data_IF_189151360668
#
_entry.id   IF_189151360668
#
_cell.length_a   1.000
_cell.length_b   1.000
_cell.length_c   1.000
_cell.angle_alpha   90.00
_cell.angle_beta   90.00
_cell.angle_gamma   90.00
#
_symmetry.space_group_name_H-M   'P 1'
#
loop_
_entity.id
_entity.type
_entity.pdbx_description
1 polymer ?
#
# COMPACT_ATOMS: atom_id res chain seq x y z
N UNK A 1 7.47 -74.34 -25.00
CA UNK A 1 6.47 -73.32 -24.75
C UNK A 1 6.98 -73.04 -23.35
N UNK A 2 8.06 -73.59 -22.73
CA UNK A 2 8.25 -73.27 -21.11
C UNK A 2 8.97 -71.84 -21.03
N UNK A 3 10.04 -71.37 -21.97
CA UNK A 3 10.99 -70.66 -21.94
C UNK A 3 10.00 -69.00 -22.60
N UNK A 4 8.64 -68.95 -22.89
CA UNK A 4 7.96 -67.94 -23.45
C UNK A 4 7.33 -67.30 -22.17
N UNK A 5 6.52 -68.41 -21.47
CA UNK A 5 5.97 -68.28 -20.24
C UNK A 5 6.63 -67.52 -19.12
N UNK A 6 8.32 -68.11 -19.08
CA UNK A 6 8.90 -67.06 -18.26
C UNK A 6 9.48 -65.65 -18.94
N UNK A 7 9.18 -65.85 -19.89
CA UNK A 7 9.79 -64.18 -20.04
C UNK A 7 8.22 -63.63 -20.23
N UNK A 8 7.20 -63.72 -20.60
CA UNK A 8 5.87 -63.39 -20.50
C UNK A 8 5.56 -63.20 -19.15
N UNK A 9 5.96 -63.98 -17.66
CA UNK A 9 5.87 -63.90 -16.40
C UNK A 9 7.21 -62.59 -15.51
N UNK A 10 8.33 -62.66 -16.67
CA UNK A 10 9.30 -61.54 -16.33
C UNK A 10 8.74 -60.20 -16.67
N UNK A 11 8.24 -59.79 -18.12
CA UNK A 11 7.62 -58.72 -18.47
C UNK A 11 6.47 -58.54 -17.77
N UNK A 12 5.53 -59.16 -17.13
CA UNK A 12 4.69 -58.68 -16.24
C UNK A 12 4.75 -58.27 -14.88
N UNK A 13 6.04 -58.79 -14.22
CA UNK A 13 6.64 -58.53 -13.29
C UNK A 13 7.12 -57.49 -13.00
N UNK A 14 8.00 -56.82 -14.12
CA UNK A 14 8.92 -55.46 -14.48
C UNK A 14 7.99 -54.27 -15.21
N UNK A 15 6.41 -54.55 -15.66
CA UNK A 15 5.41 -53.76 -15.70
C UNK A 15 4.66 -53.89 -14.77
N UNK A 16 4.44 -54.07 -13.84
CA UNK A 16 4.00 -54.15 -12.40
C UNK A 16 4.91 -53.28 -11.54
N UNK A 17 6.09 -53.73 -11.28
CA UNK A 17 7.18 -52.49 -10.64
C UNK A 17 7.23 -50.91 -10.97
N UNK A 18 7.18 -51.25 -12.49
CA UNK A 18 6.97 -49.23 -12.99
C UNK A 18 5.73 -49.30 -13.02
N UNK A 19 4.66 -49.69 -13.02
CA UNK A 19 3.64 -48.77 -12.12
C UNK A 19 3.81 -48.70 -11.18
N UNK A 20 4.26 -49.63 -10.33
CA UNK A 20 4.57 -48.94 -8.21
C UNK A 20 4.96 -47.52 -8.72
N UNK A 21 6.20 -47.61 -9.14
CA UNK A 21 7.06 -46.74 -8.99
C UNK A 21 6.55 -45.09 -9.46
N UNK A 22 6.01 -45.30 -10.26
CA UNK A 22 4.96 -44.11 -10.87
C UNK A 22 4.05 -43.83 -10.13
N UNK A 23 3.23 -44.95 -9.49
CA UNK A 23 1.93 -44.26 -8.22
C UNK A 23 2.67 -43.51 -7.26
N UNK A 24 4.12 -44.50 -6.74
CA UNK A 24 4.59 -43.87 -5.68
C UNK A 24 5.06 -42.40 -5.89
N UNK A 25 5.72 -42.07 -7.34
CA UNK A 25 6.37 -40.58 -7.68
C UNK A 25 5.08 -39.25 -7.16
N UNK A 26 4.05 -39.96 -7.77
CA UNK A 26 2.93 -39.10 -8.26
C UNK A 26 2.38 -38.65 -6.90
N UNK A 27 2.92 -39.91 -5.74
CA UNK A 27 1.98 -39.51 -4.08
C UNK A 27 2.94 -38.72 -3.76
N UNK A 28 4.12 -39.12 -4.00
CA UNK A 28 5.60 -38.27 -3.07
C UNK A 28 5.68 -36.86 -3.41
N UNK A 29 5.07 -36.30 -4.78
CA UNK A 29 5.12 -35.10 -5.45
C UNK A 29 3.93 -34.35 -4.59
N UNK A 30 2.01 -35.23 -4.78
CA UNK A 30 1.30 -34.37 -3.98
C UNK A 30 1.49 -34.14 -2.52
N UNK A 31 2.41 -35.23 -1.95
CA UNK A 31 2.26 -34.91 -0.66
C UNK A 31 3.60 -33.56 -0.02
N UNK A 32 4.79 -33.68 -1.34
CA UNK A 32 5.87 -32.56 -1.32
C UNK A 32 4.76 -31.18 -2.01
N UNK A 33 3.64 -30.86 -2.81
CA UNK A 33 2.79 -30.09 -2.82
C UNK A 33 2.38 -29.17 -1.72
N UNK A 34 1.69 -30.57 -0.65
CA UNK A 34 0.99 -30.52 0.40
C UNK A 34 1.85 -30.04 1.91
N UNK A 35 3.18 -30.45 1.75
CA UNK A 35 4.15 -29.98 2.84
C UNK A 35 4.36 -28.39 2.65
N UNK A 36 4.37 -27.83 0.95
CA UNK A 36 4.90 -27.18 0.83
C UNK A 36 4.41 -25.95 1.11
N UNK A 37 2.90 -26.01 0.72
CA UNK A 37 1.26 -25.20 1.02
C UNK A 37 1.38 -24.82 2.52
N UNK A 38 1.89 -25.89 3.82
CA UNK A 38 1.61 -25.66 4.97
C UNK A 38 2.64 -24.82 5.32
N UNK A 39 3.84 -25.23 4.97
CA UNK A 39 5.52 -24.14 5.44
C UNK A 39 5.40 -22.78 4.69
N UNK A 40 4.94 -22.73 3.82
CA UNK A 40 4.72 -21.45 3.06
C UNK A 40 3.87 -20.66 3.84
N UNK A 41 2.82 -21.31 4.42
CA UNK A 41 1.53 -20.54 4.59
C UNK A 41 1.88 -19.01 5.25
N UNK A 42 2.84 -19.14 5.73
CA UNK A 42 3.68 -17.17 5.95
C UNK A 42 5.06 -17.20 5.61
N UNK A 43 4.72 -16.02 5.19
CA UNK A 43 6.78 -15.49 4.88
C UNK A 43 7.32 -15.49 6.64
N UNK A 44 8.11 -16.43 6.20
CA UNK A 44 9.49 -16.33 7.01
C UNK A 44 10.49 -15.05 6.71
N UNK A 45 10.15 -14.59 8.04
CA UNK A 45 11.69 -13.00 8.06
C UNK A 45 12.80 -13.86 7.97
N UNK A 46 13.03 -15.27 8.64
CA UNK A 46 14.21 -15.56 7.34
C UNK A 46 15.28 -15.95 6.81
N UNK A 47 16.30 -16.34 6.50
CA UNK A 47 16.72 -16.24 4.99
C UNK A 47 16.22 -17.95 4.63
N UNK A 48 15.61 -18.26 3.46
CA UNK A 48 15.21 -19.08 3.25
C UNK A 48 16.40 -20.07 2.51
N UNK A 49 16.39 -21.08 3.27
CA UNK A 49 17.69 -21.97 2.69
C UNK A 49 17.57 -22.43 1.02
N UNK A 50 16.23 -22.55 0.80
CA UNK A 50 15.59 -23.01 -0.79
C UNK A 50 14.53 -22.25 -1.25
N UNK A 51 15.46 -20.82 -2.69
CA UNK A 51 14.58 -19.84 -2.69
C UNK A 51 13.55 -19.91 -3.74
N UNK A 52 13.81 -21.37 -4.30
CA UNK A 52 12.34 -22.21 -5.22
C UNK A 52 12.09 -23.32 -4.65
N UNK A 53 12.02 -23.68 -3.41
CA UNK A 53 10.64 -24.55 -2.95
C UNK A 53 10.80 -25.62 -3.34
N UNK A 54 11.62 -26.21 -3.81
CA UNK A 54 11.92 -27.97 -3.37
C UNK A 54 13.28 -27.63 -3.58
N UNK A 55 14.12 -28.88 -2.58
CA UNK A 55 14.96 -29.15 -2.33
C UNK A 55 15.83 -29.76 -3.40
N UNK A 56 16.39 -28.81 -4.32
CA UNK A 56 16.37 -29.19 -5.52
C UNK A 56 18.09 -28.72 -5.31
N UNK A 57 18.98 -29.45 -5.84
CA UNK A 57 20.14 -29.15 -6.15
C UNK A 57 20.31 -28.33 -7.22
N UNK A 58 20.31 -26.69 -6.54
CA UNK A 58 21.42 -25.77 -7.72
C UNK A 58 22.42 -25.55 -8.07
N UNK A 59 22.55 -25.47 -9.65
CA UNK A 59 23.85 -25.07 -9.85
C UNK A 59 24.26 -23.85 -9.38
N UNK A 60 25.61 -23.50 -9.72
CA UNK A 60 26.09 -22.28 -8.96
C UNK A 60 25.31 -21.09 -9.57
N UNK A 61 25.14 -20.84 -11.07
CA UNK A 61 24.38 -20.06 -11.78
C UNK A 61 23.09 -19.89 -11.60
N UNK A 62 22.18 -20.57 -10.94
CA UNK A 62 21.08 -20.61 -10.48
C UNK A 62 20.71 -20.14 -9.29
N UNK A 63 21.85 -20.59 -8.01
CA UNK A 63 21.63 -20.23 -6.90
C UNK A 63 21.59 -18.32 -6.70
N UNK A 64 22.79 -18.06 -7.55
CA UNK A 64 23.30 -16.63 -7.74
C UNK A 64 21.86 -15.55 -8.35
N UNK A 65 20.90 -16.40 -9.24
CA UNK A 65 20.35 -15.62 -9.58
C UNK A 65 18.53 -15.60 -8.78
N UNK A 66 18.40 -16.73 -8.01
CA UNK A 66 17.60 -16.68 -6.84
C UNK A 66 17.93 -16.20 -6.07
N UNK A 67 19.01 -15.66 -5.45
CA UNK A 67 19.67 -14.37 -4.63
C UNK A 67 19.29 -13.25 -4.96
N UNK A 68 19.77 -13.01 -6.31
CA UNK A 68 19.47 -11.99 -6.66
C UNK A 68 17.92 -11.80 -6.75
N UNK A 69 17.39 -12.42 -7.18
CA UNK A 69 15.38 -12.24 -7.33
C UNK A 69 14.96 -11.76 -5.76
N UNK A 70 15.64 -12.70 -4.85
CA UNK A 70 14.89 -12.40 -3.26
C UNK A 70 15.49 -11.04 -2.87
N UNK A 71 16.69 -10.67 -3.11
CA UNK A 71 17.08 -9.56 -2.77
C UNK A 71 16.51 -7.99 -3.56
N UNK A 72 16.11 -8.50 -4.59
CA UNK A 72 15.34 -7.63 -5.31
C UNK A 72 13.75 -7.40 -4.72
N UNK A 73 13.14 -8.73 -4.54
CA UNK A 73 11.79 -8.28 -3.70
C UNK A 73 11.81 -7.70 -2.55
N UNK A 74 12.38 -8.56 -1.95
CA UNK A 74 13.22 -7.65 -0.45
C UNK A 74 13.38 -5.87 -0.58
N UNK A 75 13.59 -5.19 -1.51
CA UNK A 75 14.37 -3.94 -1.93
C UNK A 75 12.94 -3.50 -2.34
N UNK A 76 12.29 -4.01 -2.97
CA UNK A 76 10.97 -3.29 -3.78
C UNK A 76 10.15 -3.41 -2.90
N UNK A 77 9.48 -4.46 -1.56
CA UNK A 77 9.17 -4.68 -0.57
C UNK A 77 9.33 -3.28 0.70
N UNK A 78 10.55 -2.96 0.42
CA UNK A 78 11.06 -2.11 1.85
C UNK A 78 10.67 -0.34 0.94
N UNK A 79 10.92 -0.47 -0.42
CA UNK A 79 10.72 0.50 -1.10
C UNK A 79 9.16 1.01 -0.86
N UNK A 80 8.59 0.22 -1.00
CA UNK A 80 6.78 0.33 -0.94
C UNK A 80 6.79 0.47 0.36
N UNK A 81 7.35 0.41 1.24
CA UNK A 81 6.75 0.21 2.73
C UNK A 81 7.57 2.58 3.03
N UNK A 82 8.30 2.46 2.14
CA UNK A 82 8.82 4.08 2.89
C UNK A 82 7.96 4.91 1.81
N UNK A 83 7.67 4.60 0.43
CA UNK A 83 6.44 5.25 0.04
C UNK A 83 5.14 5.06 0.11
N UNK A 84 5.07 4.21 1.18
CA UNK A 84 3.33 4.19 2.00
C UNK A 84 3.70 5.03 3.44
N UNK A 85 4.31 5.58 3.92
CA UNK A 85 4.82 6.10 4.71
C UNK A 85 5.02 7.58 4.24
N UNK A 86 5.76 8.24 3.02
CA UNK A 86 5.49 8.95 2.93
C UNK A 86 4.43 9.64 2.24
N UNK A 87 3.51 8.69 1.53
CA UNK A 87 1.93 9.41 1.93
C UNK A 87 0.89 9.19 2.45
N UNK A 88 1.02 8.47 3.78
CA UNK A 88 0.93 8.64 4.85
C UNK A 88 1.33 9.58 5.73
N UNK A 89 2.39 10.51 5.76
CA UNK A 89 2.60 11.66 6.45
C UNK A 89 1.98 12.94 5.30
N UNK A 90 2.18 12.89 3.94
CA UNK A 90 1.26 14.24 3.45
C UNK A 90 -0.26 14.11 3.46
N UNK A 91 -0.54 13.22 3.76
CA UNK A 91 -2.29 12.94 4.01
C UNK A 91 -2.05 13.93 5.47
N UNK A 92 -1.46 13.43 6.46
CA UNK A 92 -1.53 13.81 7.87
C UNK A 92 -1.85 15.14 7.84
N UNK A 93 -0.56 15.99 7.24
CA UNK A 93 -0.01 17.19 7.31
C UNK A 93 -1.27 18.01 6.09
N UNK A 94 -1.58 17.52 4.85
CA UNK A 94 -2.61 18.49 4.93
C UNK A 94 -3.98 17.72 5.65
N UNK A 95 -4.30 16.93 6.03
CA UNK A 95 -5.12 16.94 6.81
C UNK A 95 -4.81 18.33 8.15
N UNK A 96 -4.10 18.41 8.38
CA UNK A 96 -3.39 19.24 9.87
C UNK A 96 -3.46 20.68 9.23
N UNK A 97 -3.36 21.25 7.66
CA UNK A 97 -3.43 22.48 7.66
C UNK A 97 -4.95 22.86 7.02
N UNK A 98 -5.99 21.86 6.66
CA UNK A 98 -7.46 22.02 6.85
C UNK A 98 -8.20 22.22 8.08
N UNK A 99 -7.89 21.25 8.96
CA UNK A 99 -7.87 21.96 10.23
C UNK A 99 -7.69 22.92 10.97
N UNK A 100 -6.56 22.98 11.06
CA UNK A 100 -6.12 24.54 11.59
C UNK A 100 -6.90 25.94 10.71
N UNK A 101 -6.49 25.90 9.06
CA UNK A 101 -6.83 26.70 8.82
C UNK A 101 -9.07 26.80 8.72
N UNK A 102 -9.52 25.65 9.18
CA UNK A 102 -11.07 25.91 9.98
C UNK A 102 -11.55 26.29 11.26
N UNK A 103 -9.82 26.09 12.06
CA UNK A 103 -10.39 26.64 13.65
C UNK A 103 -9.89 27.90 13.26
N UNK A 104 -9.26 28.48 12.74
CA UNK A 104 -9.21 29.83 12.61
C UNK A 104 -9.90 30.58 11.89
N UNK A 105 -10.85 30.13 10.79
CA UNK A 105 -12.02 30.97 9.96
C UNK A 105 -13.37 30.46 11.35
N UNK A 106 -13.00 29.37 12.37
CA UNK A 106 -14.20 29.40 13.23
C UNK A 106 -14.59 30.34 14.43
N UNK A 107 -13.06 30.67 14.56
CA UNK A 107 -12.62 31.44 15.67
C UNK A 107 -12.93 33.09 15.34
N UNK A 108 -12.78 33.60 13.95
CA UNK A 108 -12.70 34.76 13.54
C UNK A 108 -14.65 34.83 13.63
N UNK A 109 -14.93 34.00 12.91
CA UNK A 109 -16.82 34.26 12.80
C UNK A 109 -17.06 33.64 14.45
N UNK A 110 -16.67 33.70 14.68
CA UNK A 110 -17.38 33.34 16.38
C UNK A 110 -17.04 34.72 17.28
N UNK A 111 -15.93 35.46 17.12
CA UNK A 111 -15.15 36.80 17.40
C UNK A 111 -16.61 38.00 16.18
N UNK A 112 -16.66 37.83 15.20
CA UNK A 112 -17.37 38.37 14.42
C UNK A 112 -18.66 38.35 14.87
N UNK A 113 -19.21 37.46 15.34
CA UNK A 113 -20.75 36.72 15.89
C UNK A 113 -20.74 37.92 17.42
N UNK A 114 -20.02 37.64 18.24
CA UNK A 114 -19.92 38.37 19.55
C UNK A 114 -19.61 39.72 19.45
N UNK A 115 -19.24 40.77 17.93
CA UNK A 115 -19.12 41.95 17.95
C UNK A 115 -20.67 42.42 17.39
N UNK A 116 -21.32 41.68 16.48
CA UNK A 116 -22.45 41.78 15.99
C UNK A 116 -23.62 41.47 17.18
N UNK A 117 -23.39 40.91 17.79
CA UNK A 117 -24.41 40.72 19.03
C UNK A 117 -23.68 41.85 19.97
N UNK A 118 -23.04 42.58 20.36
CA UNK A 118 -22.69 44.22 20.89
C UNK A 118 -23.55 44.94 20.40
N UNK A 119 -23.22 44.95 18.80
CA UNK A 119 -23.71 46.11 18.03
C UNK A 119 -25.39 45.61 18.03
N UNK A 120 -26.12 45.01 17.81
CA UNK A 120 -27.46 44.43 18.04
C UNK A 120 -28.19 44.79 19.31
N UNK A 121 -27.53 45.10 20.40
CA UNK A 121 -27.54 45.15 22.03
C UNK A 121 -27.71 46.76 22.07
N UNK A 122 -26.91 47.50 21.67
CA UNK A 122 -26.36 48.94 21.56
C UNK A 122 -27.70 49.55 20.74
N UNK A 123 -27.90 48.86 19.48
CA UNK A 123 -28.90 49.52 19.01
C UNK A 123 -30.42 49.60 19.30
N UNK A 124 -30.67 48.20 20.04
CA UNK A 124 -31.89 47.64 20.86
C UNK A 124 -32.02 48.68 21.91
N UNK A 125 -30.91 48.91 22.94
CA UNK A 125 -30.69 50.14 24.03
C UNK A 125 -31.42 51.23 23.62
N UNK A 126 -30.83 51.75 21.97
CA UNK A 126 -31.45 52.83 21.89
C UNK A 126 -32.77 53.09 20.74
N UNK A 127 -33.24 52.59 21.19
CA UNK A 127 -34.89 51.71 20.69
C UNK A 127 -35.14 51.86 19.41
N UNK A 128 -34.14 50.96 18.29
CA UNK A 128 -33.65 50.88 16.79
C UNK A 128 -35.11 49.62 16.74
N UNK A 129 -35.42 50.16 15.53
CA UNK A 129 -36.55 48.76 15.11
C UNK A 129 -35.79 47.63 14.88
N UNK A 130 -35.58 46.30 14.94
CA UNK A 130 -34.87 45.20 15.14
C UNK A 130 -35.08 44.80 13.47
N UNK A 131 -35.83 45.64 12.23
CA UNK A 131 -35.80 45.40 10.91
C UNK A 131 -34.21 45.89 10.44
N UNK A 132 -33.44 47.13 11.19
CA UNK A 132 -32.46 48.11 10.92
C UNK A 132 -31.34 47.67 11.67
N UNK A 133 -31.42 46.44 12.15
CA UNK A 133 -30.42 45.54 12.97
C UNK A 133 -29.06 45.10 11.89
N UNK A 134 -28.34 45.22 11.95
CA UNK A 134 -27.16 44.79 10.65
C UNK A 134 -27.52 42.84 10.80
N UNK A 135 -27.31 42.67 9.79
CA UNK A 135 -27.09 41.21 9.12
C UNK A 135 -26.32 40.42 9.85
N UNK A 136 -26.64 39.13 10.27
CA UNK A 136 -26.14 38.42 11.26
C UNK A 136 -25.15 37.79 10.02
N UNK A 137 -23.39 37.85 10.59
CA UNK A 137 -22.36 36.92 9.72
C UNK A 137 -22.92 35.91 9.50
N UNK A 138 -22.67 35.49 8.06
CA UNK A 138 -22.60 34.10 7.72
C UNK A 138 -21.14 33.11 8.01
N UNK A 139 -21.77 31.95 8.31
CA UNK A 139 -21.10 30.98 9.17
C UNK A 139 -20.23 30.69 7.72
N UNK A 140 -19.02 30.07 7.78
CA UNK A 140 -18.14 29.60 6.69
C UNK A 140 -18.51 28.34 6.52
N UNK A 141 -18.74 27.96 5.53
CA UNK A 141 -18.89 26.33 5.33
C UNK A 141 -17.66 25.48 5.20
N UNK A 142 -16.95 24.39 5.29
CA UNK A 142 -16.23 23.65 5.58
C UNK A 142 -15.90 23.46 3.92
N UNK A 143 -16.60 22.96 3.47
CA UNK A 143 -16.59 22.73 2.01
C UNK A 143 -15.72 23.92 1.36
N UNK A 144 -15.90 25.31 1.49
CA UNK A 144 -15.36 26.50 1.33
C UNK A 144 -13.93 26.35 1.08
N UNK A 145 -12.93 25.50 2.50
CA UNK A 145 -12.25 26.32 2.60
C UNK A 145 -11.10 24.47 2.32
N UNK A 146 -12.04 23.75 1.98
CA UNK A 146 -11.31 22.16 1.35
C UNK A 146 -10.76 22.71 -0.17
N UNK A 147 -11.91 23.16 -0.74
CA UNK A 147 -11.74 23.76 -2.03
C UNK A 147 -10.76 24.88 -2.47
N UNK A 148 -10.40 25.67 -1.52
CA UNK A 148 -9.36 26.94 -1.85
C UNK A 148 -7.75 25.69 -1.62
N UNK A 149 -7.95 25.04 -0.59
CA UNK A 149 -6.75 24.38 0.14
C UNK A 149 -6.41 23.54 -0.84
N UNK A 150 -7.05 23.22 -2.23
CA UNK A 150 -6.91 21.48 -2.75
C UNK A 150 -6.34 22.85 -3.73
N UNK A 151 -6.61 23.82 -4.18
CA UNK A 151 -6.00 24.57 -5.25
C UNK A 151 -4.28 24.92 -4.66
N UNK A 152 -4.09 25.37 -3.91
CA UNK A 152 -3.41 25.91 -3.49
C UNK A 152 -2.26 24.69 -3.51
N UNK A 153 -2.19 23.24 -2.47
CA UNK A 153 -1.28 22.27 -3.07
C UNK A 153 -1.59 21.98 -4.41
N UNK A 154 -1.99 21.98 -5.21
CA UNK A 154 -1.87 21.62 -6.88
C UNK A 154 -0.96 22.71 -7.20
N UNK A 155 -1.01 24.21 -6.84
CA UNK A 155 -0.08 25.11 -7.37
C UNK A 155 1.36 24.78 -6.75
N UNK A 156 1.52 24.32 -5.91
CA UNK A 156 2.67 24.48 -4.88
C UNK A 156 3.47 22.70 -5.57
N UNK A 157 2.61 22.31 -5.92
CA UNK A 157 3.13 20.83 -6.63
C UNK A 157 3.58 20.31 -7.95
N UNK A 158 3.08 21.89 -8.59
CA UNK A 158 3.55 21.92 -10.11
C UNK A 158 4.57 22.45 -10.19
N UNK A 159 5.07 23.60 -9.19
CA UNK A 159 6.35 24.61 -9.41
C UNK A 159 7.62 23.27 -8.96
N UNK A 160 7.52 22.50 -7.83
CA UNK A 160 8.59 21.50 -7.35
C UNK A 160 8.72 20.56 -8.18
N UNK A 161 7.69 19.99 -9.29
CA UNK A 161 8.33 19.36 -10.62
C UNK A 161 9.24 19.68 -11.53
N UNK A 162 8.84 21.61 -11.44
CA UNK A 162 9.54 22.28 -12.39
C UNK A 162 11.47 22.40 -12.47
N UNK A 163 11.76 22.57 -11.01
CA UNK A 163 13.10 22.79 -10.37
C UNK A 163 13.95 21.45 -10.40
N UNK A 164 13.26 19.94 -11.10
CA UNK A 164 14.48 19.30 -10.97
C UNK A 164 14.85 18.33 -11.93
N UNK A 165 14.79 19.54 -13.16
CA UNK A 165 15.27 19.54 -14.63
C UNK A 165 16.15 19.61 -15.00
N UNK A 166 17.28 19.95 -14.01
CA UNK A 166 18.55 20.75 -14.09
C UNK A 166 19.57 19.91 -13.18
N UNK A 167 21.05 19.42 -13.47
CA UNK A 167 22.08 18.95 -15.16
C UNK A 167 22.33 17.41 -14.66
N UNK A 168 22.37 16.71 -16.07
CA UNK A 168 23.06 15.53 -16.39
C UNK A 168 23.32 15.58 -17.30
N UNK A 169 24.81 16.33 -17.81
CA UNK A 169 25.59 15.90 -18.98
C UNK A 169 27.30 16.67 -18.33
N UNK A 170 27.77 15.56 -18.62
CA UNK A 170 29.22 15.76 -18.25
C UNK A 170 30.04 15.06 -16.85
N UNK A 171 31.14 13.46 -16.69
CA UNK A 171 31.36 13.51 -17.76
C UNK A 171 31.68 11.15 -17.57
#
# INVERSE_FOLDING_TARGET
>A
MLAKQHIEARDDTIMANHAQIVLQNVYLDKQNQALYAKENKKESGHTKLFIDEKGRWLNEGELITALERDKERRNRKQAAKEQRGVKRAQKRALKAEMEATWNTAKDTHTAAVKEWKKACEELTRQKVLKKNHPKAPVRPQKADITAAIQVEHEEEQSDELSSSSFESDGE
#
